data_IF_749134209128
#
_entry.id   IF_749134209128
#
_cell.length_a   1.000
_cell.length_b   1.000
_cell.length_c   1.000
_cell.angle_alpha   90.00
_cell.angle_beta   90.00
_cell.angle_gamma   90.00
#
_symmetry.space_group_name_H-M   'P 1'
#
loop_
_entity.id
_entity.type
_entity.pdbx_description
1 polymer ?
#
# COMPACT_ATOMS: atom_id res chain seq x y z
N UNK A 1 4.69 26.38 23.29
CA UNK A 1 4.67 27.22 21.99
C UNK A 1 4.11 26.74 21.91
N UNK A 2 2.73 27.91 21.36
CA UNK A 2 1.28 27.28 20.38
C UNK A 2 2.32 27.73 19.26
N UNK A 3 2.22 27.15 18.40
CA UNK A 3 2.83 26.61 16.47
C UNK A 3 1.54 28.04 15.82
N UNK A 4 1.51 28.73 15.67
CA UNK A 4 0.24 29.65 15.09
C UNK A 4 -0.37 28.43 13.83
N UNK A 5 -1.44 28.36 13.77
CA UNK A 5 -1.53 27.50 13.19
C UNK A 5 -2.05 28.40 11.33
N UNK A 6 -1.65 26.95 10.38
CA UNK A 6 -1.45 27.90 9.14
C UNK A 6 -2.01 26.70 7.85
N UNK A 7 -2.09 27.20 6.49
CA UNK A 7 -2.77 25.79 5.72
C UNK A 7 -1.92 25.70 4.70
N UNK A 8 -2.15 24.28 4.51
CA UNK A 8 -1.34 24.14 3.63
C UNK A 8 -1.58 24.16 2.62
N UNK A 9 -0.57 24.88 1.65
CA UNK A 9 -0.26 25.58 0.19
C UNK A 9 0.63 25.12 -0.66
N UNK A 10 0.67 25.53 -1.96
CA UNK A 10 1.74 25.60 -2.64
C UNK A 10 2.90 26.35 -2.32
N UNK A 11 2.68 27.39 -1.62
CA UNK A 11 4.01 28.12 -0.95
C UNK A 11 4.01 28.22 0.38
N UNK A 12 3.17 26.86 0.99
CA UNK A 12 3.47 26.84 2.60
C UNK A 12 3.11 25.27 2.98
N UNK A 13 4.10 24.60 2.10
CA UNK A 13 4.01 22.73 2.35
C UNK A 13 4.39 22.48 3.82
N UNK A 14 4.98 23.14 4.71
CA UNK A 14 5.38 23.30 5.54
C UNK A 14 4.30 23.10 6.96
N UNK A 15 3.67 23.18 6.01
CA UNK A 15 1.98 23.76 7.30
C UNK A 15 1.24 22.61 6.96
N UNK A 16 0.45 22.32 7.92
CA UNK A 16 -0.63 21.19 8.46
C UNK A 16 -1.45 21.60 9.33
N UNK A 17 -2.54 23.02 9.33
CA UNK A 17 -3.51 23.42 10.37
C UNK A 17 -2.64 23.27 11.54
N UNK A 18 -2.82 22.98 12.85
CA UNK A 18 -2.22 23.03 13.79
C UNK A 18 -0.77 22.38 14.06
N UNK A 19 -0.75 21.60 13.04
CA UNK A 19 0.62 20.86 12.59
C UNK A 19 1.44 20.76 11.96
N UNK A 20 2.65 20.46 11.71
CA UNK A 20 3.57 21.12 10.65
C UNK A 20 4.63 19.95 10.68
N UNK A 21 5.77 20.13 9.27
CA UNK A 21 6.58 19.60 8.95
C UNK A 21 7.78 19.29 10.25
N UNK A 22 7.52 20.20 11.27
CA UNK A 22 8.09 20.01 13.02
C UNK A 22 7.74 19.25 13.38
N UNK A 23 6.61 18.23 13.73
CA UNK A 23 5.80 18.20 14.70
C UNK A 23 6.34 16.49 14.69
N UNK A 24 6.46 15.84 15.35
CA UNK A 24 7.05 14.76 15.82
C UNK A 24 5.65 13.79 15.72
N UNK A 25 5.57 13.04 14.58
CA UNK A 25 4.85 11.91 13.98
C UNK A 25 5.10 10.59 14.76
N UNK A 26 5.60 10.40 15.38
CA UNK A 26 5.70 9.18 16.08
C UNK A 26 5.33 9.49 17.77
N UNK A 27 4.94 10.37 18.05
CA UNK A 27 4.41 11.15 19.58
C UNK A 27 3.12 11.85 19.46
N UNK A 28 3.14 12.41 18.08
CA UNK A 28 1.45 13.29 17.91
C UNK A 28 0.93 13.16 16.86
N UNK A 29 0.02 12.40 16.58
CA UNK A 29 -1.03 12.33 15.77
C UNK A 29 -2.48 13.11 15.64
N UNK A 30 -3.18 13.61 14.77
CA UNK A 30 -3.99 14.93 14.57
C UNK A 30 -5.15 13.23 14.24
N UNK A 31 -5.78 14.11 15.70
CA UNK A 31 -6.70 13.07 14.96
C UNK A 31 -8.12 14.25 14.06
N UNK A 32 -8.19 13.34 13.19
CA UNK A 32 -9.20 14.26 12.10
C UNK A 32 -10.50 13.49 12.49
N UNK A 33 -10.77 12.52 13.13
CA UNK A 33 -12.13 11.85 13.27
C UNK A 33 -12.75 11.17 11.69
N UNK A 34 -12.37 11.47 10.74
CA UNK A 34 -12.09 10.99 9.75
C UNK A 34 -11.72 9.39 9.26
N UNK A 35 -12.78 8.16 8.87
CA UNK A 35 -12.80 7.21 8.16
C UNK A 35 -12.30 6.87 7.10
N UNK A 36 -11.51 6.48 6.31
CA UNK A 36 -11.87 6.18 4.77
C UNK A 36 -11.88 4.74 4.63
N UNK A 37 -12.86 4.55 3.91
CA UNK A 37 -13.40 2.99 4.11
C UNK A 37 -12.89 2.44 2.51
N UNK A 38 -12.33 1.48 2.27
CA UNK A 38 -11.71 0.61 1.19
C UNK A 38 -12.24 -0.74 0.61
N UNK A 39 -12.52 -1.16 -0.41
CA UNK A 39 -13.12 -2.55 -0.70
C UNK A 39 -11.86 -3.03 -1.83
N UNK A 40 -10.95 -3.56 -1.57
CA UNK A 40 -9.91 -4.65 -2.70
C UNK A 40 -10.10 -5.84 -2.87
N UNK A 41 -10.33 -5.62 -4.17
CA UNK A 41 -10.35 -7.57 -4.38
C UNK A 41 -9.11 -7.89 -4.97
N UNK A 42 -8.56 -9.08 -4.42
CA UNK A 42 -7.04 -10.05 -5.24
C UNK A 42 -7.88 -11.13 -6.20
N UNK A 43 -7.40 -10.51 -6.94
CA UNK A 43 -8.30 -11.24 -8.19
C UNK A 43 -6.95 -11.94 -8.97
N UNK A 44 -6.98 -12.91 -9.84
CA UNK A 44 -6.07 -13.65 -11.06
C UNK A 44 -6.57 -12.63 -12.68
N UNK A 45 -5.75 -12.22 -13.13
CA UNK A 45 -6.22 -11.13 -13.83
C UNK A 45 -4.98 -11.50 -15.54
N UNK A 46 -5.75 -11.21 -16.45
CA UNK A 46 -4.58 -11.15 -17.87
C UNK A 46 -4.94 -9.56 -18.22
N UNK A 47 -3.13 -9.35 -18.30
CA UNK A 47 -3.12 -8.15 -18.12
C UNK A 47 -1.69 -7.93 -19.69
N UNK A 48 -1.83 -6.52 -20.14
CA UNK A 48 -0.70 -6.32 -21.10
C UNK A 48 -0.16 -5.11 -21.31
N UNK A 49 0.75 -4.92 -20.43
CA UNK A 49 1.32 -3.63 -19.82
C UNK A 49 2.37 -3.03 -20.01
N UNK A 50 2.72 -3.52 -21.35
CA UNK A 50 4.25 -3.39 -22.38
C UNK A 50 3.82 -4.42 -23.44
N UNK A 51 3.14 -4.64 -24.11
CA UNK A 51 2.82 -4.87 -25.04
C UNK A 51 2.41 -6.50 -25.19
N UNK A 52 3.07 -7.50 -24.65
CA UNK A 52 3.39 -8.88 -23.88
C UNK A 52 1.99 -9.54 -23.09
N UNK A 53 1.23 -10.24 -23.09
CA UNK A 53 -0.48 -10.65 -22.48
C UNK A 53 0.59 -11.39 -21.97
N UNK A 54 -0.07 -11.72 -20.09
CA UNK A 54 0.29 -12.62 -18.99
C UNK A 54 -0.99 -12.39 -18.45
N UNK A 55 -0.55 -13.87 -17.42
CA UNK A 55 -1.05 -13.53 -15.79
C UNK A 55 -0.60 -12.78 -14.74
N UNK A 56 -1.70 -12.12 -14.09
CA UNK A 56 -1.35 -10.98 -12.55
C UNK A 56 -2.12 -11.72 -11.87
N UNK A 57 -1.33 -11.24 -10.62
CA UNK A 57 -2.40 -11.23 -9.29
C UNK A 57 -2.48 -9.60 -9.17
N UNK A 58 -3.77 -9.14 -9.42
CA UNK A 58 -4.43 -7.87 -8.81
C UNK A 58 -4.66 -7.22 -7.92
N UNK A 59 -4.97 -6.20 -7.51
CA UNK A 59 -5.93 -5.38 -6.90
C UNK A 59 -7.02 -4.98 -8.13
N UNK A 60 -8.38 -5.58 -7.68
CA UNK A 60 -9.39 -4.75 -8.78
C UNK A 60 -9.06 -4.89 -9.82
N UNK A 61 -8.25 -5.51 -10.83
CA UNK A 61 -8.09 -5.55 -12.06
C UNK A 61 -6.77 -4.92 -12.62
N UNK A 62 -6.15 -4.39 -11.69
CA UNK A 62 -5.16 -3.10 -12.63
C UNK A 62 -3.89 -3.90 -11.87
N UNK A 63 -2.72 -3.55 -12.42
CA UNK A 63 -1.35 -3.06 -11.55
C UNK A 63 -0.78 -1.87 -12.37
N UNK A 64 -0.55 -0.82 -11.25
CA UNK A 64 -0.36 -0.94 -9.96
C UNK A 64 -1.92 -1.00 -9.57
N UNK A 65 -2.34 -1.55 -8.50
CA UNK A 65 -4.18 -1.61 -7.39
C UNK A 65 -4.40 -0.26 -7.18
N UNK A 66 -5.50 0.22 -6.78
CA UNK A 66 -6.14 0.88 -6.77
C UNK A 66 -5.05 2.10 -5.55
N UNK A 67 -5.43 3.24 -5.66
CA UNK A 67 -4.26 4.27 -4.83
C UNK A 67 -5.17 4.88 -3.31
N UNK A 68 -5.06 4.19 -2.37
CA UNK A 68 -5.38 4.35 -1.21
C UNK A 68 -4.90 5.78 -0.81
N UNK A 69 -5.51 6.77 -0.68
CA UNK A 69 -5.36 8.05 -0.32
C UNK A 69 -5.88 8.23 1.16
N UNK A 70 -5.33 8.83 2.07
CA UNK A 70 -5.21 9.46 3.32
C UNK A 70 -5.02 10.80 3.46
N UNK A 71 -5.19 11.11 4.70
CA UNK A 71 -4.82 12.47 5.14
C UNK A 71 -4.07 11.79 6.79
N UNK A 72 -2.94 12.48 6.89
CA UNK A 72 -2.65 12.15 8.13
C UNK A 72 -3.22 12.47 9.40
N UNK A 73 -3.54 11.40 10.43
CA UNK A 73 -4.27 10.77 11.31
C UNK A 73 -5.92 10.76 11.26
N UNK A 74 -5.88 10.09 9.63
CA UNK A 74 -7.45 9.65 9.67
C UNK A 74 -7.15 7.94 9.68
N UNK A 75 -8.57 7.10 10.17
CA UNK A 75 -8.26 5.88 9.52
C UNK A 75 -9.10 4.88 8.78
N UNK A 76 -8.14 4.36 8.41
CA UNK A 76 -8.34 3.46 6.97
C UNK A 76 -8.81 1.94 7.73
N UNK A 77 -9.77 1.56 7.13
CA UNK A 77 -10.44 0.27 6.92
C UNK A 77 -10.87 0.24 5.40
N UNK A 78 -9.34 -1.54 5.25
CA UNK A 78 -9.81 -1.75 4.21
C UNK A 78 -10.01 -3.49 4.24
N UNK A 79 -11.26 -3.29 3.22
CA UNK A 79 -11.63 -5.30 3.26
C UNK A 79 -11.02 -5.98 1.88
N UNK A 80 -10.35 -6.12 2.52
CA UNK A 80 -9.79 -7.40 1.32
C UNK A 80 -10.39 -8.95 0.95
N UNK A 81 -11.07 -8.63 -0.29
CA UNK A 81 -11.66 -10.25 -0.38
C UNK A 81 -10.79 -11.09 -1.42
N UNK A 82 -10.41 -12.57 -0.27
CA UNK A 82 -9.23 -13.02 -1.61
C UNK A 82 -10.25 -13.62 -2.79
N UNK A 83 -10.15 -13.45 -4.02
CA UNK A 83 -10.92 -13.94 -5.22
C UNK A 83 -10.14 -14.79 -6.17
N UNK A 84 -8.82 -15.20 -5.90
CA UNK A 84 -7.84 -16.13 -6.33
C UNK A 84 -8.38 -17.55 -5.71
N UNK A 85 -8.36 -18.61 -6.29
CA UNK A 85 -8.63 -19.94 -6.51
C UNK A 85 -7.58 -21.27 -5.79
N UNK A 86 -5.98 -20.46 -6.01
CA UNK A 86 -5.24 -21.78 -5.26
C UNK A 86 -4.44 -21.01 -3.85
N UNK A 87 -4.50 -19.71 -3.90
CA UNK A 87 -3.70 -19.30 -3.06
C UNK A 87 -4.02 -18.42 -1.76
N UNK A 88 -4.03 -18.92 -0.63
CA UNK A 88 -3.97 -17.39 0.69
C UNK A 88 -3.47 -16.19 0.00
N UNK A 89 -3.93 -15.23 0.11
CA UNK A 89 -3.32 -14.10 0.85
C UNK A 89 -3.27 -13.50 1.67
N UNK A 90 -2.35 -12.42 2.31
CA UNK A 90 -2.34 -11.39 3.19
C UNK A 90 -1.43 -10.52 2.89
N UNK A 91 -2.15 -8.99 3.01
CA UNK A 91 -1.51 -7.55 2.29
C UNK A 91 -1.18 -6.76 3.31
N UNK A 92 0.67 -6.60 3.47
CA UNK A 92 1.40 -5.63 3.89
C UNK A 92 1.46 -4.33 3.81
N UNK A 93 1.06 -3.37 4.57
CA UNK A 93 0.68 -1.82 4.55
C UNK A 93 2.50 -1.34 5.27
N UNK A 94 3.20 -1.10 3.85
CA UNK A 94 4.82 -1.25 3.88
C UNK A 94 5.24 0.09 4.40
N UNK A 95 5.52 0.28 5.53
CA UNK A 95 6.24 1.17 6.40
C UNK A 95 5.55 2.04 7.05
N UNK A 96 4.27 1.57 7.14
CA UNK A 96 3.30 1.68 8.38
C UNK A 96 3.55 1.30 9.72
N UNK A 97 3.57 2.06 10.62
CA UNK A 97 4.28 1.66 12.30
C UNK A 97 3.01 0.27 12.57
N UNK A 98 2.06 0.62 12.13
CA UNK A 98 0.76 -0.28 13.03
C UNK A 98 1.06 -0.49 14.92
N UNK A 99 0.88 0.49 15.25
CA UNK A 99 1.07 0.97 16.37
C UNK A 99 -0.38 0.73 16.94
N UNK A 100 0.10 -0.42 18.07
CA UNK A 100 -1.58 -0.92 18.49
C UNK A 100 -2.46 -1.88 17.61
N UNK A 101 -2.31 -1.85 16.61
CA UNK A 101 -2.72 -2.51 15.44
C UNK A 101 -2.07 -3.58 14.75
N UNK A 102 -1.15 -4.68 15.45
CA UNK A 102 0.08 -5.28 14.71
C UNK A 102 -0.90 -6.49 14.09
N UNK A 103 -1.97 -6.71 14.57
CA UNK A 103 -2.57 -8.10 13.59
C UNK A 103 -3.27 -7.95 12.47
N UNK A 104 -2.87 -6.09 12.07
CA UNK A 104 -3.74 -6.11 10.97
C UNK A 104 -2.05 -5.38 9.90
N UNK A 105 -0.97 -6.13 10.80
CA UNK A 105 0.41 -5.85 9.77
C UNK A 105 0.52 -6.74 8.84
N UNK A 106 -0.20 -7.63 8.53
CA UNK A 106 -0.37 -8.27 7.06
C UNK A 106 0.97 -9.11 6.51
N UNK A 107 1.61 -10.10 7.70
CA UNK A 107 2.34 -10.70 7.58
C UNK A 107 1.76 -12.53 7.83
N UNK A 108 1.53 -13.25 6.66
CA UNK A 108 1.26 -14.48 7.08
C UNK A 108 2.21 -15.43 7.70
N UNK A 109 1.37 -16.16 8.96
CA UNK A 109 3.15 -16.58 9.75
C UNK A 109 3.42 -15.89 10.68
N UNK A 110 3.08 -14.63 11.07
CA UNK A 110 3.71 -13.62 11.60
C UNK A 110 2.33 -12.98 12.32
N UNK A 111 1.77 -12.79 11.92
CA UNK A 111 0.55 -11.43 12.50
C UNK A 111 -0.65 -11.74 12.08
N UNK A 112 -0.82 -12.49 11.23
CA UNK A 112 -2.25 -13.62 10.61
C UNK A 112 -1.78 -15.01 9.82
N UNK A 113 -2.84 -15.41 10.01
CA UNK A 113 -2.88 -16.57 8.67
C UNK A 113 -3.43 -15.74 7.48
N UNK A 114 -3.03 -16.29 5.96
CA UNK A 114 -3.78 -16.03 5.15
C UNK A 114 -4.73 -16.02 4.94
N UNK A 115 -5.37 -14.80 3.99
CA UNK A 115 -6.80 -15.02 4.07
C UNK A 115 -7.02 -16.39 2.78
N UNK A 116 -7.80 -17.04 3.28
CA UNK A 116 -8.28 -18.00 2.41
C UNK A 116 -8.93 -17.59 1.20
N UNK A 117 -9.00 -18.41 -0.60
CA UNK A 117 -9.95 -18.32 -1.34
C UNK A 117 -10.97 -18.07 -0.78
N UNK A 118 -12.23 -17.38 -1.43
CA UNK A 118 -13.32 -16.80 -0.93
C UNK A 118 -13.86 -15.78 0.47
N UNK A 119 -12.26 -15.65 1.24
CA UNK A 119 -12.77 -15.06 2.68
C UNK A 119 -12.04 -13.68 2.32
N UNK A 120 -12.76 -12.94 3.35
CA UNK A 120 -12.36 -11.31 3.59
C UNK A 120 -11.76 -10.90 4.47
N UNK A 121 -11.11 -10.21 4.87
CA UNK A 121 -10.29 -9.83 6.14
C UNK A 121 -10.78 -8.27 6.01
N UNK A 122 -10.74 -7.74 6.95
CA UNK A 122 -11.07 -6.24 7.62
C UNK A 122 -9.87 -5.68 7.96
N UNK A 123 -8.68 -4.82 7.43
CA UNK A 123 -7.65 -4.21 7.83
C UNK A 123 -8.36 -3.13 8.47
N UNK A 124 -7.62 -2.41 9.68
CA UNK A 124 -7.85 -1.59 10.56
C UNK A 124 -6.36 -0.78 11.17
N UNK A 125 -6.52 0.79 10.67
CA UNK A 125 -5.02 1.40 11.31
C UNK A 125 -5.03 2.55 10.91
N UNK A 126 -4.60 3.24 11.93
CA UNK A 126 -4.46 5.13 11.91
C UNK A 126 -3.66 5.43 10.95
N UNK A 127 -3.13 6.10 10.05
CA UNK A 127 -2.46 6.98 9.01
C UNK A 127 -1.63 7.80 10.20
N UNK A 128 -0.59 7.21 11.13
CA UNK A 128 0.25 7.60 11.69
C UNK A 128 1.11 8.47 11.25
N UNK A 129 2.01 8.19 10.30
CA UNK A 129 2.66 8.62 9.45
C UNK A 129 1.88 9.23 7.93
N UNK A 130 3.29 10.44 7.44
CA UNK A 130 2.53 10.88 6.50
C UNK A 130 3.72 11.07 5.08
N UNK A 131 2.82 10.52 3.68
CA UNK A 131 4.12 10.42 2.71
C UNK A 131 3.79 9.52 1.33
N UNK A 132 4.78 8.92 0.75
CA UNK A 132 4.23 8.25 -0.15
C UNK A 132 5.11 6.88 -0.13
N UNK A 133 3.89 5.76 0.71
CA UNK A 133 4.38 4.26 0.57
C UNK A 133 3.94 3.22 -0.49
N UNK A 134 3.06 2.46 -0.20
CA UNK A 134 2.77 1.30 -1.15
C UNK A 134 2.36 0.07 -0.35
N UNK A 135 1.12 -0.67 -0.23
CA UNK A 135 0.73 -1.63 -0.14
C UNK A 135 0.96 -3.11 -1.06
N UNK A 136 1.14 -4.44 -0.75
CA UNK A 136 1.70 -5.66 -1.58
C UNK A 136 0.94 -6.70 -0.57
N UNK A 137 0.88 -7.74 -1.31
CA UNK A 137 0.62 -9.18 -0.51
C UNK A 137 2.23 -9.26 -0.25
N UNK A 138 2.12 -10.32 0.96
CA UNK A 138 3.12 -10.14 1.59
C UNK A 138 3.51 -12.07 1.59
N UNK A 139 2.40 -12.38 0.74
CA UNK A 139 2.26 -13.94 0.72
C UNK A 139 3.17 -14.66 0.22
N UNK A 140 4.15 -14.84 -0.42
CA UNK A 140 5.00 -15.54 -0.92
C UNK A 140 5.33 -14.39 -1.98
N UNK A 141 5.26 -14.72 -3.27
CA UNK A 141 6.05 -13.75 -4.35
C UNK A 141 4.84 -13.01 -5.18
N UNK A 142 3.56 -13.15 -4.69
CA UNK A 142 2.50 -12.23 -5.29
C UNK A 142 2.54 -11.38 -5.66
N UNK A 143 3.17 -10.53 -5.19
CA UNK A 143 3.46 -8.83 -5.22
C UNK A 143 4.47 -8.68 -6.66
N UNK A 144 5.09 -9.99 -6.81
CA UNK A 144 5.94 -9.39 -8.32
C UNK A 144 5.49 -10.02 -9.12
N UNK A 145 4.04 -10.48 -9.01
CA UNK A 145 3.07 -10.83 -10.42
C UNK A 145 1.76 -9.72 -10.11
N UNK A 146 2.41 -8.50 -9.61
CA UNK A 146 1.61 -7.68 -9.93
C UNK A 146 0.69 -7.09 -8.95
N UNK A 147 0.51 -7.99 -7.56
CA UNK A 147 0.05 -7.93 -5.95
C UNK A 147 0.47 -6.53 -5.16
N UNK A 148 0.33 -5.69 -5.74
CA UNK A 148 0.54 -4.20 -5.09
C UNK A 148 0.05 -2.99 -5.60
N UNK A 149 -0.26 -2.07 -4.73
CA UNK A 149 -0.44 -0.53 -5.29
C UNK A 149 0.11 0.66 -4.10
N UNK A 150 -0.37 2.09 -4.34
CA UNK A 150 -0.15 2.74 -4.01
C UNK A 150 -0.32 3.25 -2.66
N UNK A 151 0.13 4.00 -1.29
CA UNK A 151 -0.32 4.03 0.11
C UNK A 151 0.09 5.87 -0.02
N UNK A 152 -1.07 6.91 -0.62
CA UNK A 152 -0.83 7.88 0.02
C UNK A 152 -0.87 8.22 0.88
N UNK A 153 -0.42 9.11 1.99
CA UNK A 153 -0.77 9.78 2.97
C UNK A 153 -0.32 11.48 2.98
N UNK A 154 -1.48 11.94 2.62
CA UNK A 154 -1.18 13.72 2.72
C UNK A 154 -1.14 14.42 4.20
N UNK A 155 0.32 15.04 3.73
CA UNK A 155 1.04 15.37 5.35
C UNK A 155 1.72 17.00 4.67
N UNK A 156 2.34 17.44 5.51
CA UNK A 156 3.36 18.71 5.20
C UNK A 156 4.53 17.78 4.20
N UNK A 157 4.78 19.27 4.01
CA UNK A 157 6.32 18.73 3.04
C UNK A 157 7.44 20.05 3.45
N UNK A 158 8.68 19.40 3.11
CA UNK A 158 10.07 20.18 3.37
C UNK A 158 10.20 21.14 2.33
N UNK A 159 9.44 21.41 1.18
CA UNK A 159 9.95 22.09 0.48
C UNK A 159 8.54 22.74 -0.13
N UNK A 160 8.39 23.97 -0.81
CA UNK A 160 7.15 24.39 -1.75
C UNK A 160 7.40 23.70 -2.87
N UNK A 161 5.44 22.69 -3.50
CA UNK A 161 5.64 22.16 -4.49
C UNK A 161 3.77 22.43 -5.13
N UNK A 162 3.95 23.10 -6.31
CA UNK A 162 2.22 23.29 -6.96
C UNK A 162 1.66 22.17 -7.04
N UNK A 163 1.89 21.05 -7.64
CA UNK A 163 1.29 20.24 -8.07
C UNK A 163 2.10 19.10 -7.47
N UNK A 164 1.01 17.75 -6.80
CA UNK A 164 1.76 16.42 -6.31
C UNK A 164 1.03 15.68 -8.15
N UNK A 165 1.75 14.80 -8.47
CA UNK A 165 1.75 13.63 -9.65
C UNK A 165 1.22 12.79 -9.42
N UNK A 166 1.60 12.15 -7.79
CA UNK A 166 0.95 10.68 -7.07
C UNK A 166 2.46 9.71 -7.39
N UNK A 167 2.14 8.75 -7.27
CA UNK A 167 3.01 7.58 -7.08
C UNK A 167 3.60 7.48 -8.48
N UNK A 168 4.89 7.18 -9.09
CA UNK A 168 5.77 6.44 -9.77
C UNK A 168 6.20 4.88 -9.41
N UNK A 169 5.55 3.85 -9.84
CA UNK A 169 5.96 2.64 -9.46
C UNK A 169 7.86 2.70 -10.77
N UNK A 170 8.66 1.92 -10.37
CA UNK A 170 9.65 1.25 -11.01
C UNK A 170 10.06 0.11 -10.31
N UNK A 171 9.99 -0.57 -11.56
CA UNK A 171 10.09 -2.24 -11.37
C UNK A 171 10.52 -2.74 -12.27
N UNK A 172 11.31 -4.16 -12.43
CA UNK A 172 11.15 -5.12 -13.13
C UNK A 172 9.90 -6.31 -13.41
N UNK A 173 9.76 -6.70 -14.66
CA UNK A 173 8.61 -7.09 -14.94
C UNK A 173 9.15 -8.03 -15.82
N UNK A 174 8.23 -9.61 -16.01
CA UNK A 174 8.83 -10.45 -15.87
C UNK A 174 7.43 -10.80 -17.44
N UNK A 175 7.73 -11.49 -18.22
CA UNK A 175 6.90 -12.39 -19.24
C UNK A 175 6.22 -13.79 -18.81
N UNK A 176 6.36 -14.21 -17.65
CA UNK A 176 5.67 -15.21 -17.35
C UNK A 176 5.39 -14.81 -15.67
N UNK A 177 4.68 -15.80 -14.98
CA UNK A 177 4.51 -15.58 -13.67
C UNK A 177 5.85 -16.14 -13.08
N UNK A 178 5.87 -15.65 -11.82
CA UNK A 178 7.06 -15.49 -10.88
C UNK A 178 6.82 -16.59 -10.25
N UNK A 179 5.68 -17.27 -9.72
CA UNK A 179 5.89 -18.59 -9.36
C UNK A 179 6.45 -19.92 -10.14
N UNK A 180 6.17 -19.59 -11.85
CA UNK A 180 6.70 -20.76 -12.93
C UNK A 180 8.24 -20.44 -12.54
N UNK A 181 8.67 -18.93 -12.98
CA UNK A 181 10.36 -19.23 -12.63
C UNK A 181 10.86 -19.39 -11.50
N UNK A 182 9.99 -19.41 -10.40
CA UNK A 182 10.70 -19.78 -8.83
C UNK A 182 11.44 -20.84 -8.51
N UNK A 183 11.30 -21.92 -9.23
CA UNK A 183 11.60 -22.92 -9.52
C UNK A 183 13.59 -23.25 -9.89
N UNK A 184 13.45 -22.43 -10.72
CA UNK A 184 14.70 -21.93 -11.54
C UNK A 184 15.59 -21.02 -10.60
N UNK A 185 14.77 -19.79 -10.35
CA UNK A 185 15.39 -18.50 -9.19
C UNK A 185 16.32 -19.44 -7.88
N UNK A 186 15.23 -20.28 -7.36
CA UNK A 186 16.17 -20.57 -6.03
C UNK A 186 16.80 -21.15 -6.27
N UNK A 187 17.46 -21.74 -7.21
CA UNK A 187 18.59 -22.61 -7.91
C UNK A 187 20.16 -21.34 -8.15
N UNK A 188 19.49 -20.33 -7.96
CA UNK A 188 20.87 -19.68 -8.46
C UNK A 188 20.53 -18.94 -9.78
N UNK A 189 19.61 -19.74 -11.01
CA UNK A 189 19.84 -19.03 -12.47
C UNK A 189 19.12 -17.78 -12.56
N UNK A 190 19.14 -16.69 -12.99
CA UNK A 190 18.73 -15.48 -13.05
C UNK A 190 17.83 -15.65 -13.44
N UNK A 191 16.44 -15.02 -13.11
CA UNK A 191 15.13 -14.91 -13.95
C UNK A 191 15.71 -14.17 -15.43
N UNK A 192 14.53 -15.28 -16.67
CA UNK A 192 14.38 -14.14 -17.77
C UNK A 192 13.65 -13.39 -17.52
N UNK A 193 13.69 -12.18 -17.38
CA UNK A 193 12.62 -11.41 -17.17
C UNK A 193 11.70 -10.86 -18.93
#
# INVERSE_FOLDING_TARGET
>A
STTASCANSATSRSCWGEYSIDTNWYDVTPNTGVTREYWLSVENSTITPDGYTRSAMTFNGTVPGPAITADWGDNLIIHVTNNLQHNGTSIHWHGIRQLGSLEYDGVPGVTQCPIAPGDTLTYKFQATQYGTTWYHSHFSLQYADGLFGPLIINGPATADYDEDVGAIFLQDWAHKSVFEIWDSARQGAPPAL
#
